data_IF_000674643370
#
_entry.id   IF_000674643370
#
_cell.length_a   1.000
_cell.length_b   1.000
_cell.length_c   1.000
_cell.angle_alpha   90.00
_cell.angle_beta   90.00
_cell.angle_gamma   90.00
#
_symmetry.space_group_name_H-M   'P 1'
#
loop_
_entity.id
_entity.type
_entity.pdbx_description
1 polymer ?
#
# COMPACT_ATOMS: atom_id res chain seq x y z
N UNK A 1 -22.70 -25.44 -25.76
CA UNK A 1 -22.14 -25.20 -24.79
C UNK A 1 -21.21 -23.99 -24.59
N UNK A 2 -20.27 -24.23 -24.40
CA UNK A 2 -18.98 -23.35 -24.39
C UNK A 2 -19.36 -22.04 -25.29
N UNK A 3 -19.57 -22.47 -26.36
CA UNK A 3 -19.52 -20.84 -27.36
C UNK A 3 -20.86 -19.97 -26.96
N UNK A 4 -21.95 -20.41 -26.40
CA UNK A 4 -23.18 -19.94 -26.06
C UNK A 4 -22.93 -18.86 -24.63
N UNK A 5 -21.94 -19.34 -23.60
CA UNK A 5 -21.73 -18.95 -22.90
C UNK A 5 -20.44 -17.95 -22.77
N UNK A 6 -19.61 -18.45 -23.68
CA UNK A 6 -18.41 -16.92 -24.13
C UNK A 6 -19.16 -16.42 -24.75
N UNK A 7 -20.24 -16.03 -25.82
CA UNK A 7 -21.14 -14.71 -26.83
C UNK A 7 -21.90 -14.59 -25.81
N UNK A 8 -22.24 -15.05 -24.46
CA UNK A 8 -23.07 -14.12 -23.29
C UNK A 8 -21.97 -13.65 -22.57
N UNK A 9 -21.27 -14.09 -22.14
CA UNK A 9 -20.46 -13.23 -21.22
C UNK A 9 -19.37 -11.91 -22.15
N UNK A 10 -19.28 -12.07 -23.66
CA UNK A 10 -18.54 -11.12 -24.12
C UNK A 10 -19.82 -10.02 -24.98
N UNK A 11 -21.05 -10.24 -25.04
CA UNK A 11 -21.86 -9.28 -24.75
C UNK A 11 -22.34 -8.70 -23.82
N UNK A 12 -22.17 -8.48 -22.96
CA UNK A 12 -22.49 -7.68 -21.68
C UNK A 12 -21.84 -6.98 -22.20
N UNK A 13 -22.30 -5.83 -21.35
CA UNK A 13 -21.82 -4.11 -21.78
C UNK A 13 -21.14 -3.60 -20.23
N UNK A 14 -20.89 -4.78 -19.59
CA UNK A 14 -19.94 -4.09 -18.61
C UNK A 14 -18.95 -5.30 -17.83
N UNK A 15 -17.69 -5.29 -17.69
CA UNK A 15 -16.61 -6.07 -16.98
C UNK A 15 -17.21 -7.21 -15.93
N UNK A 16 -18.05 -6.13 -15.05
CA UNK A 16 -18.68 -6.40 -13.53
C UNK A 16 -19.85 -7.48 -14.24
N UNK A 17 -20.56 -7.65 -15.30
CA UNK A 17 -21.79 -8.21 -15.55
C UNK A 17 -20.52 -9.41 -16.46
N UNK A 18 -19.82 -8.97 -17.20
CA UNK A 18 -19.36 -10.62 -17.67
C UNK A 18 -18.93 -11.25 -16.47
N UNK A 19 -18.48 -10.79 -15.70
CA UNK A 19 -17.93 -11.45 -14.71
C UNK A 19 -18.45 -12.50 -13.54
N UNK A 20 -20.13 -11.29 -13.41
CA UNK A 20 -21.30 -12.11 -12.50
C UNK A 20 -21.64 -13.46 -13.63
N UNK A 21 -21.47 -13.65 -14.94
CA UNK A 21 -22.08 -14.50 -15.58
C UNK A 21 -20.64 -15.85 -15.95
N UNK A 22 -19.38 -15.07 -15.66
CA UNK A 22 -18.40 -16.32 -15.80
C UNK A 22 -18.42 -16.60 -14.00
N UNK A 23 -18.98 -16.79 -13.32
CA UNK A 23 -18.48 -16.88 -11.54
C UNK A 23 -18.92 -18.37 -11.55
N UNK A 24 -19.99 -18.81 -12.02
CA UNK A 24 -20.34 -20.06 -11.54
C UNK A 24 -19.20 -20.94 -12.24
N UNK A 25 -18.64 -20.70 -13.40
CA UNK A 25 -17.41 -21.63 -13.88
C UNK A 25 -16.03 -21.55 -12.95
N UNK A 26 -15.85 -20.20 -12.87
CA UNK A 26 -14.44 -19.98 -11.70
C UNK A 26 -15.09 -20.79 -10.36
N UNK A 27 -15.88 -20.92 -10.30
CA UNK A 27 -16.51 -21.89 -8.73
C UNK A 27 -16.09 -23.19 -9.11
N UNK A 28 -16.57 -23.65 -10.20
CA UNK A 28 -16.52 -25.00 -10.00
C UNK A 28 -15.13 -25.77 -10.41
N UNK A 29 -14.07 -24.61 -10.58
CA UNK A 29 -12.97 -25.08 -10.73
C UNK A 29 -12.15 -25.16 -9.37
N UNK A 30 -11.26 -26.73 -9.46
CA UNK A 30 -10.02 -26.57 -8.00
C UNK A 30 -9.37 -25.41 -8.47
N UNK A 31 -8.52 -25.07 -6.76
CA UNK A 31 -7.55 -24.07 -6.74
C UNK A 31 -6.40 -23.88 -7.34
N UNK A 32 -5.91 -25.06 -7.79
CA UNK A 32 -4.56 -24.82 -8.99
C UNK A 32 -4.77 -24.73 -9.90
N UNK A 33 -6.10 -24.74 -10.44
CA UNK A 33 -6.73 -25.01 -12.23
C UNK A 33 -6.58 -23.03 -11.95
N UNK A 34 -7.59 -22.37 -11.33
CA UNK A 34 -7.95 -21.44 -10.50
C UNK A 34 -6.68 -20.03 -10.69
N UNK A 35 -5.99 -20.91 -9.91
CA UNK A 35 -4.63 -20.03 -9.69
C UNK A 35 -3.56 -19.72 -11.03
N UNK A 36 -3.50 -21.28 -11.64
CA UNK A 36 -2.94 -21.13 -13.12
C UNK A 36 -4.01 -20.18 -14.03
N UNK A 37 -5.08 -20.14 -14.20
CA UNK A 37 -5.57 -19.46 -14.51
C UNK A 37 -5.06 -17.77 -14.96
N UNK A 38 -5.24 -17.16 -13.50
CA UNK A 38 -5.20 -16.20 -12.62
C UNK A 38 -3.26 -15.55 -13.01
N UNK A 39 -2.54 -16.55 -13.18
CA UNK A 39 -0.93 -16.16 -13.56
C UNK A 39 -0.72 -16.22 -15.42
N UNK A 40 -1.91 -16.61 -16.03
CA UNK A 40 -2.00 -16.19 -17.95
C UNK A 40 -3.08 -15.44 -17.90
N UNK A 41 -3.94 -14.43 -17.25
CA UNK A 41 -4.18 -12.94 -17.04
C UNK A 41 -2.89 -12.18 -17.65
N UNK A 42 -1.70 -12.55 -17.35
CA UNK A 42 -1.09 -11.26 -17.65
C UNK A 42 -0.37 -11.48 -19.32
N UNK A 43 -0.69 -12.44 -19.94
CA UNK A 43 -0.25 -12.87 -21.08
C UNK A 43 -1.57 -12.67 -22.13
N UNK A 44 -2.86 -12.77 -21.06
CA UNK A 44 -4.30 -12.74 -22.03
C UNK A 44 -4.56 -11.28 -22.79
N UNK A 45 -5.80 -11.37 -23.25
CA UNK A 45 -5.96 -10.45 -24.02
C UNK A 45 -6.60 -9.19 -22.81
N UNK A 46 -6.49 -8.28 -22.25
CA UNK A 46 -6.74 -7.37 -21.22
C UNK A 46 -8.45 -7.30 -20.82
N UNK A 47 -9.23 -7.53 -21.88
CA UNK A 47 -10.69 -7.60 -21.49
C UNK A 47 -10.79 -8.83 -21.16
N UNK A 48 -10.38 -10.04 -21.26
CA UNK A 48 -10.72 -11.47 -20.81
C UNK A 48 -9.98 -11.58 -19.39
N UNK A 49 -8.71 -10.94 -19.02
CA UNK A 49 -7.81 -11.23 -17.59
C UNK A 49 -8.71 -10.14 -16.76
N UNK A 50 -9.00 -9.21 -17.56
CA UNK A 50 -10.08 -8.33 -16.27
C UNK A 50 -11.51 -8.78 -15.67
N UNK A 51 -11.58 -9.79 -16.79
CA UNK A 51 -12.93 -10.32 -16.45
C UNK A 51 -13.24 -11.72 -15.40
N UNK A 52 -12.15 -12.36 -15.58
CA UNK A 52 -11.73 -13.64 -15.32
C UNK A 52 -11.30 -13.16 -13.82
N UNK A 53 -10.31 -12.19 -13.66
CA UNK A 53 -10.11 -11.81 -12.26
C UNK A 53 -10.90 -11.23 -11.56
N UNK A 54 -11.95 -10.40 -12.18
CA UNK A 54 -13.15 -10.00 -11.56
C UNK A 54 -14.45 -10.97 -11.09
N UNK A 55 -14.62 -12.08 -11.71
CA UNK A 55 -14.96 -13.49 -11.53
C UNK A 55 -14.28 -14.35 -10.49
N UNK A 56 -12.69 -14.00 -9.99
CA UNK A 56 -12.34 -15.15 -9.15
C UNK A 56 -12.10 -14.05 -8.04
N UNK A 57 -11.98 -12.80 -7.73
CA UNK A 57 -12.53 -11.99 -6.82
C UNK A 57 -12.46 -12.34 -5.34
N UNK A 58 -13.42 -12.72 -5.01
CA UNK A 58 -14.18 -13.83 -4.02
C UNK A 58 -13.03 -14.77 -3.41
N UNK A 59 -12.20 -15.53 -4.18
CA UNK A 59 -11.18 -16.63 -3.88
C UNK A 59 -9.94 -15.85 -3.80
N UNK A 60 -9.74 -14.71 -4.23
CA UNK A 60 -8.12 -13.99 -3.77
C UNK A 60 -7.69 -13.62 -2.45
N UNK A 61 -8.41 -13.42 -1.74
CA UNK A 61 -8.25 -12.71 -0.50
C UNK A 61 -7.75 -11.66 -0.15
N UNK A 62 -7.26 -10.79 0.66
CA UNK A 62 -6.76 -9.84 0.74
C UNK A 62 -5.89 -9.22 -0.09
N UNK A 63 -4.96 -10.19 -0.15
CA UNK A 63 -3.23 -9.78 -0.90
C UNK A 63 -3.98 -9.73 -2.49
N UNK A 64 -4.51 -10.28 -3.06
CA UNK A 64 -4.78 -11.12 -4.16
C UNK A 64 -5.87 -9.70 -5.14
N UNK A 65 -6.60 -9.18 -4.02
CA UNK A 65 -7.71 -8.26 -4.86
C UNK A 65 -6.36 -7.32 -4.97
N UNK A 66 -5.44 -6.95 -4.06
CA UNK A 66 -4.30 -5.53 -4.37
C UNK A 66 -3.78 -6.42 -4.94
N UNK A 67 -3.10 -7.34 -5.22
CA UNK A 67 -2.06 -7.79 -6.30
C UNK A 67 -2.93 -7.54 -7.51
N UNK A 68 -4.09 -8.29 -7.78
CA UNK A 68 -5.07 -7.81 -8.90
C UNK A 68 -5.23 -6.88 -9.15
N UNK A 69 -5.88 -6.00 -8.39
CA UNK A 69 -6.33 -4.50 -8.55
C UNK A 69 -7.96 -4.72 -8.78
N UNK A 70 -7.96 -5.49 -8.02
CA UNK A 70 -9.50 -6.26 -8.10
C UNK A 70 -11.09 -5.48 -8.15
N UNK A 71 -10.85 -4.55 -6.93
CA UNK A 71 -11.10 -3.90 -6.60
C UNK A 71 -11.76 -1.85 -7.25
N UNK A 72 -11.10 -2.40 -8.37
CA UNK A 72 -11.18 -1.58 -9.14
C UNK A 72 -12.14 -1.76 -10.61
N UNK A 73 -12.63 -1.02 -11.46
CA UNK A 73 -13.51 -1.08 -12.70
C UNK A 73 -13.14 -2.22 -13.21
N UNK A 74 -11.62 -2.17 -13.86
CA UNK A 74 -10.79 -2.71 -15.02
C UNK A 74 -9.51 -2.89 -13.83
N UNK A 75 -9.61 -4.62 -13.61
CA UNK A 75 -8.59 -5.10 -12.83
C UNK A 75 -7.77 -5.72 -13.54
N UNK A 76 -6.62 -6.01 -13.07
CA UNK A 76 -5.09 -6.10 -14.20
C UNK A 76 -4.00 -6.72 -13.02
N UNK A 77 -3.50 -8.24 -14.47
CA UNK A 77 -2.83 -9.24 -13.86
C UNK A 77 -1.66 -7.93 -13.22
N UNK A 78 -0.86 -8.40 -12.17
CA UNK A 78 0.48 -7.90 -11.60
C UNK A 78 1.73 -7.99 -12.91
N UNK A 79 2.00 -6.47 -13.17
CA UNK A 79 2.77 -6.67 -14.17
C UNK A 79 4.38 -5.83 -13.78
N UNK A 80 4.14 -4.90 -12.80
CA UNK A 80 5.66 -4.60 -11.83
C UNK A 80 6.54 -5.51 -11.89
N UNK A 81 7.53 -5.25 -12.33
CA UNK A 81 9.29 -5.83 -12.35
C UNK A 81 9.60 -5.77 -11.30
N UNK A 82 10.69 -6.64 -10.44
CA UNK A 82 10.94 -6.47 -9.51
C UNK A 82 11.93 -5.17 -9.60
N UNK A 83 12.55 -4.19 -10.15
CA UNK A 83 13.65 -3.15 -10.27
C UNK A 83 12.05 -2.19 -10.31
N UNK A 84 11.15 -2.09 -10.79
CA UNK A 84 9.91 -1.37 -10.67
C UNK A 84 9.71 -1.18 -9.45
N UNK A 85 9.45 -2.75 -8.45
CA UNK A 85 9.19 -2.25 -7.04
C UNK A 85 10.29 -1.74 -6.18
N UNK A 86 11.35 -1.95 -6.87
CA UNK A 86 12.26 -1.32 -5.71
C UNK A 86 12.36 -0.17 -5.91
N UNK A 87 12.36 0.62 -7.35
CA UNK A 87 12.11 1.92 -7.25
C UNK A 87 10.70 2.82 -6.80
N UNK A 88 10.15 1.35 -6.90
CA UNK A 88 8.78 2.48 -6.34
C UNK A 88 8.46 2.59 -4.41
N UNK A 89 9.17 1.31 -3.85
CA UNK A 89 9.70 1.00 -2.70
C UNK A 89 10.30 2.59 -2.47
N UNK A 90 11.12 3.51 -2.73
CA UNK A 90 11.64 4.83 -2.63
C UNK A 90 11.03 5.57 -2.54
N UNK A 91 9.56 5.92 -2.71
CA UNK A 91 8.40 6.61 -3.13
C UNK A 91 7.65 6.69 -1.57
N UNK A 92 7.95 4.95 -0.78
CA UNK A 92 7.19 4.66 0.71
C UNK A 92 7.62 4.62 1.63
N UNK A 93 7.06 5.58 2.65
CA UNK A 93 7.60 5.03 3.89
C UNK A 93 7.54 3.66 4.58
N UNK A 94 8.33 3.55 5.73
CA UNK A 94 8.50 1.91 5.89
C UNK A 94 6.94 2.02 6.87
N UNK A 95 6.25 2.99 7.40
CA UNK A 95 5.49 3.54 8.36
C UNK A 95 4.43 4.32 7.07
N UNK A 96 2.77 4.10 6.80
CA UNK A 96 2.52 4.70 6.32
C UNK A 96 2.11 5.58 7.05
N UNK A 97 1.96 7.30 6.27
CA UNK A 97 2.25 8.21 6.65
C UNK A 97 0.48 8.46 7.81
N UNK A 98 1.03 9.03 9.08
CA UNK A 98 -0.30 9.19 10.40
C UNK A 98 -1.39 9.35 9.40
N UNK A 99 -1.58 11.02 8.98
CA UNK A 99 -2.32 11.21 8.28
C UNK A 99 -3.43 10.50 7.64
N UNK A 100 -2.69 10.03 6.35
CA UNK A 100 -3.27 9.03 5.96
C UNK A 100 -3.39 7.51 6.49
N UNK A 101 -3.63 7.15 7.59
CA UNK A 101 -3.74 6.22 8.35
C UNK A 101 -4.95 6.42 8.97
N UNK A 102 -5.42 7.66 9.36
CA UNK A 102 -6.13 8.11 10.25
C UNK A 102 -7.80 8.71 9.63
N UNK A 103 -7.49 8.97 8.45
CA UNK A 103 -8.33 9.49 7.11
C UNK A 103 -9.03 7.85 6.55
N UNK A 104 -7.92 6.78 6.54
CA UNK A 104 -8.18 6.23 5.58
C UNK A 104 -9.50 4.99 6.68
N UNK A 105 -8.61 4.81 8.12
CA UNK A 105 -8.93 3.75 8.74
C UNK A 105 -10.35 4.40 10.01
N UNK A 106 -10.76 5.89 10.29
CA UNK A 106 -11.29 6.85 11.12
C UNK A 106 -11.65 6.11 11.98
N UNK A 107 -12.20 5.00 12.58
CA UNK A 107 -13.10 4.57 13.26
C UNK A 107 -12.19 3.55 14.34
N UNK A 108 -11.14 3.09 12.97
CA UNK A 108 -10.48 1.71 13.89
C UNK A 108 -8.84 2.54 14.62
N UNK A 109 -8.12 1.70 15.83
CA UNK A 109 -7.02 1.98 15.94
C UNK A 109 -5.72 1.99 15.32
N UNK A 110 -4.98 3.00 14.68
CA UNK A 110 -3.95 2.60 13.96
C UNK A 110 -2.53 2.85 14.75
N UNK A 111 -1.94 1.36 15.05
CA UNK A 111 -0.61 1.34 15.82
C UNK A 111 0.35 1.02 14.27
N UNK A 112 1.45 0.89 15.18
CA UNK A 112 2.47 1.12 13.91
C UNK A 112 2.53 0.14 13.45
N UNK A 113 2.24 -1.46 14.01
CA UNK A 113 1.84 -2.41 13.09
C UNK A 113 1.07 -2.75 12.14
N UNK A 114 -0.11 -1.55 12.31
CA UNK A 114 -1.01 -1.22 10.77
C UNK A 114 -0.61 -0.55 10.17
N UNK A 115 0.01 0.21 10.51
CA UNK A 115 0.65 1.51 9.27
C UNK A 115 1.72 1.24 8.49
N UNK A 116 2.83 -0.83 9.22
CA UNK A 116 3.53 -0.74 8.30
C UNK A 116 2.73 -1.82 7.11
N UNK A 117 1.63 -2.64 7.84
CA UNK A 117 0.54 -3.27 6.97
C UNK A 117 0.14 -2.71 5.88
N UNK A 118 -0.23 -1.50 6.14
CA UNK A 118 -0.89 -0.20 4.86
C UNK A 118 0.23 0.07 3.82
N UNK A 119 1.61 0.22 4.27
CA UNK A 119 3.10 0.39 3.46
C UNK A 119 3.10 -0.17 2.50
N UNK A 120 3.14 -1.93 2.81
CA UNK A 120 2.96 -3.33 2.75
C UNK A 120 2.90 -3.53 2.17
N UNK A 121 0.33 -3.19 1.56
CA UNK A 121 -0.66 -3.17 0.75
C UNK A 121 -0.33 -2.44 -0.35
N UNK A 122 0.31 -1.68 0.03
CA UNK A 122 0.18 -0.30 -0.98
C UNK A 122 1.13 -0.92 -2.06
N UNK A 123 2.65 -1.58 -1.48
CA UNK A 123 3.80 -1.94 -2.26
C UNK A 123 3.16 -3.17 -3.00
N UNK A 124 2.43 -4.08 -2.59
CA UNK A 124 1.77 -5.57 -3.12
C UNK A 124 0.89 -5.07 -4.43
N UNK A 125 0.46 -3.52 -4.42
CA UNK A 125 -0.61 -3.63 -5.93
C UNK A 125 0.00 -3.35 -6.85
N UNK A 126 -0.53 -4.63 -7.70
CA UNK A 126 -0.44 -4.51 -8.97
C UNK A 126 0.90 -5.35 -9.27
N UNK A 127 1.77 -6.03 -7.85
CA UNK A 127 3.30 -6.76 -8.01
C UNK A 127 2.92 -7.80 -7.70
N UNK A 128 4.13 -8.89 -7.86
CA UNK A 128 4.54 -10.07 -7.60
C UNK A 128 5.33 -10.41 -6.44
N UNK A 129 5.39 -9.55 -5.95
CA UNK A 129 6.11 -9.58 -4.63
C UNK A 129 5.40 -9.54 -3.37
N UNK A 130 6.54 -10.65 -2.49
CA UNK A 130 6.11 -11.77 -1.12
C UNK A 130 6.11 -10.49 -0.03
N UNK A 131 4.86 -10.85 0.82
CA UNK A 131 5.21 -9.81 2.51
C UNK A 131 6.64 -9.65 2.65
N UNK A 132 7.07 -11.09 2.61
CA UNK A 132 8.12 -11.13 3.60
C UNK A 132 9.50 -10.58 2.42
N UNK A 133 9.26 -10.62 0.72
CA UNK A 133 9.96 -9.09 -0.17
C UNK A 133 9.48 -7.92 0.56
N UNK A 134 8.78 -7.68 0.35
CA UNK A 134 7.55 -5.88 0.70
C UNK A 134 9.14 -5.93 2.06
N UNK A 135 8.80 -6.88 3.05
CA UNK A 135 9.47 -5.93 4.47
C UNK A 135 10.58 -5.58 4.19
N UNK A 136 11.55 -6.81 3.36
CA UNK A 136 12.94 -6.61 2.98
C UNK A 136 12.75 -5.05 2.41
N UNK A 137 12.65 -4.84 1.12
CA UNK A 137 12.46 -3.30 0.65
C UNK A 137 12.28 -2.42 1.33
N UNK A 138 11.03 -2.35 2.23
CA UNK A 138 10.80 -1.10 2.75
C UNK A 138 11.54 -0.66 4.06
N UNK A 139 12.73 -2.18 4.55
CA UNK A 139 13.57 -2.46 6.05
C UNK A 139 12.55 -1.97 7.42
N UNK A 140 11.57 -2.67 7.30
CA UNK A 140 10.63 -3.12 8.04
C UNK A 140 11.36 -3.54 9.41
N UNK A 141 11.04 -3.28 10.66
CA UNK A 141 11.65 -3.71 11.59
C UNK A 141 10.75 -4.70 12.16
N UNK A 142 11.03 -5.98 12.45
CA UNK A 142 10.20 -7.19 12.84
C UNK A 142 9.24 -6.53 14.00
N UNK A 143 8.16 -7.19 13.32
CA UNK A 143 6.87 -7.05 13.78
C UNK A 143 6.14 -7.84 15.30
N UNK A 144 5.56 -7.10 16.41
CA UNK A 144 4.83 -8.00 16.89
C UNK A 144 3.38 -8.77 16.55
N UNK A 145 2.62 -8.04 15.64
CA UNK A 145 1.68 -8.79 14.61
C UNK A 145 2.15 -9.28 13.15
N UNK A 146 1.67 -9.98 12.97
CA UNK A 146 2.26 -10.47 11.41
C UNK A 146 1.68 -9.19 10.20
N UNK A 147 2.44 -9.12 9.42
CA UNK A 147 1.38 -7.88 8.32
C UNK A 147 0.18 -8.81 7.34
N UNK A 148 0.16 -10.22 7.72
CA UNK A 148 -1.01 -11.15 7.26
C UNK A 148 -2.11 -10.40 8.06
N UNK A 149 -1.81 -10.78 9.59
CA UNK A 149 -3.11 -11.29 10.60
C UNK A 149 -3.87 -9.28 10.32
N UNK A 150 -2.79 -8.55 10.58
CA UNK A 150 -3.20 -6.99 10.18
C UNK A 150 -4.15 -6.86 8.55
N UNK A 151 -3.68 -7.45 7.63
CA UNK A 151 -4.62 -7.70 6.61
C UNK A 151 -5.80 -8.33 6.09
N UNK A 152 -5.79 -9.44 6.87
CA UNK A 152 -6.65 -10.00 7.80
C UNK A 152 -8.06 -9.28 7.97
N UNK A 153 -7.49 -8.60 8.94
CA UNK A 153 -8.53 -7.60 9.82
C UNK A 153 -8.93 -6.56 8.98
N UNK A 154 -7.88 -5.89 8.80
CA UNK A 154 -8.81 -4.95 7.35
C UNK A 154 -9.75 -5.47 6.12
N UNK A 155 -9.13 -6.73 6.12
CA UNK A 155 -10.43 -7.73 5.05
C UNK A 155 -11.60 -8.10 5.44
N UNK A 156 -11.20 -8.30 7.13
CA UNK A 156 -12.85 -8.33 7.96
C UNK A 156 -13.72 -6.78 7.74
N UNK A 157 -13.22 -5.59 7.22
CA UNK A 157 -14.16 -4.85 7.72
C UNK A 157 -15.05 -4.47 6.51
N UNK A 158 -16.17 -4.08 6.99
CA UNK A 158 -17.13 -3.58 5.73
C UNK A 158 -16.55 -2.41 4.50
N UNK A 159 -15.74 -1.71 5.10
CA UNK A 159 -15.33 -1.03 3.91
C UNK A 159 -14.10 -1.46 3.57
N UNK A 160 -13.83 -2.81 3.22
CA UNK A 160 -12.45 -3.38 2.88
C UNK A 160 -12.37 -2.90 1.22
N UNK A 161 -13.37 -2.73 0.59
CA UNK A 161 -13.53 -2.20 -0.84
C UNK A 161 -13.03 -1.18 -1.43
N UNK A 162 -13.29 0.38 -0.43
CA UNK A 162 -13.04 1.80 -0.30
C UNK A 162 -11.88 1.29 -0.21
N UNK A 163 -10.98 0.81 1.43
CA UNK A 163 -9.69 0.58 1.41
C UNK A 163 -8.60 0.82 0.39
N UNK A 164 -9.04 -0.82 -0.27
CA UNK A 164 -8.63 -1.31 -1.45
C UNK A 164 -8.32 -0.48 -2.46
N UNK A 165 -9.52 -0.06 -2.93
CA UNK A 165 -9.28 1.33 -4.29
C UNK A 165 -8.47 2.53 -3.57
N UNK A 166 -8.84 3.07 -2.30
CA UNK A 166 -7.90 3.94 -1.70
C UNK A 166 -6.31 3.02 -2.39
N UNK A 167 -6.39 2.05 -1.52
CA UNK A 167 -4.77 1.61 -1.77
C UNK A 167 -4.21 2.01 -3.09
N UNK A 168 -4.98 1.68 -3.69
CA UNK A 168 -4.72 1.37 -5.60
C UNK A 168 -4.32 2.61 -6.29
N UNK A 169 -5.26 3.72 -5.51
CA UNK A 169 -4.97 5.03 -5.98
C UNK A 169 -3.96 5.75 -5.75
N UNK A 170 -3.62 5.50 -4.39
CA UNK A 170 -2.40 5.91 -3.80
C UNK A 170 -0.95 5.23 -4.55
N UNK A 171 -1.14 3.77 -4.91
CA UNK A 171 -0.08 3.44 -5.60
C UNK A 171 0.25 3.49 -7.43
N UNK A 172 -1.50 4.15 -7.92
CA UNK A 172 -1.13 5.06 -9.19
C UNK A 172 -0.46 6.22 -8.89
N UNK A 173 -1.13 7.07 -7.81
CA UNK A 173 -0.45 8.27 -7.56
C UNK A 173 0.99 8.11 -7.65
N UNK A 174 1.84 7.45 -6.46
CA UNK A 174 3.07 7.12 -6.18
C UNK A 174 3.86 6.74 -7.70
N UNK A 175 3.22 6.16 -8.18
CA UNK A 175 3.89 5.60 -9.56
C UNK A 175 4.17 6.51 -10.62
N UNK A 176 3.15 7.44 -10.84
CA UNK A 176 2.63 8.43 -12.13
C UNK A 176 3.71 9.58 -11.35
N UNK A 177 3.74 10.17 -9.83
CA UNK A 177 3.91 11.48 -9.14
C UNK A 177 5.24 11.18 -8.51
N UNK A 178 5.52 10.37 -8.05
CA UNK A 178 6.41 9.81 -7.29
C UNK A 178 6.63 10.60 -6.05
N UNK A 179 7.36 10.76 -5.00
CA UNK A 179 7.53 11.11 -3.76
C UNK A 179 8.09 12.31 -3.81
N UNK A 180 8.24 13.61 -2.88
CA UNK A 180 9.04 14.47 -2.76
C UNK A 180 10.24 13.92 -1.55
N UNK A 181 10.23 13.25 -1.26
CA UNK A 181 10.82 12.37 -0.59
C UNK A 181 11.26 11.15 -0.72
N UNK A 182 12.85 10.88 -0.85
CA UNK A 182 13.52 10.05 -0.98
C UNK A 182 13.50 8.83 0.24
N UNK A 183 12.45 8.30 0.12
CA UNK A 183 12.73 7.42 1.44
C UNK A 183 13.20 5.88 1.64
N UNK A 184 13.71 5.51 0.33
CA UNK A 184 15.03 4.74 0.27
C UNK A 184 16.69 5.46 1.11
N UNK A 185 16.43 6.40 0.59
CA UNK A 185 17.38 7.16 1.26
C UNK A 185 17.49 7.72 2.72
N UNK A 186 15.97 7.70 2.97
CA UNK A 186 15.91 8.26 4.66
C UNK A 186 15.69 7.02 5.35
N UNK A 187 15.84 5.61 5.07
CA UNK A 187 15.96 4.34 5.56
C UNK A 187 17.47 3.99 6.04
N UNK A 188 17.93 4.31 5.60
CA UNK A 188 20.11 4.08 5.48
C UNK A 188 20.79 5.53 6.00
N UNK A 189 19.80 6.75 5.76
CA UNK A 189 20.32 7.89 7.00
C UNK A 189 20.63 6.93 8.74
N UNK A 190 22.13 7.08 9.15
CA UNK A 190 22.13 6.43 10.05
C UNK A 190 22.37 7.35 11.37
N UNK A 191 20.67 7.60 11.67
CA UNK A 191 20.55 8.79 13.04
C UNK A 191 21.22 8.26 13.94
N UNK A 192 23.04 8.34 13.87
CA UNK A 192 24.17 7.83 14.73
C UNK A 192 24.20 8.59 16.31
N UNK A 193 23.85 9.94 15.87
CA UNK A 193 23.43 11.09 17.07
C UNK A 193 22.23 10.49 17.33
N UNK A 194 22.31 9.63 18.64
CA UNK A 194 21.85 9.46 19.50
C UNK A 194 22.41 11.14 19.87
N UNK A 195 20.68 12.10 20.16
CA UNK A 195 21.34 13.35 20.66
C UNK A 195 21.20 13.33 21.75
N UNK A 196 22.74 13.61 22.46
CA UNK A 196 23.26 13.32 23.56
C UNK A 196 22.47 14.60 24.16
N UNK A 197 22.20 14.18 25.26
CA UNK A 197 20.99 14.94 26.16
C UNK A 197 21.20 16.50 26.28
N UNK A 198 22.85 17.13 26.07
CA UNK A 198 23.38 18.62 25.86
C UNK A 198 23.04 18.98 24.79
N UNK A 199 22.59 18.11 23.57
CA UNK A 199 22.48 18.75 22.25
C UNK A 199 20.67 18.95 22.40
N UNK A 200 20.27 18.13 23.20
CA UNK A 200 18.80 18.25 23.42
C UNK A 200 18.74 19.51 23.93
N UNK A 201 19.40 19.80 25.17
CA UNK A 201 19.29 21.00 25.65
C UNK A 201 19.32 22.31 24.59
N UNK A 202 20.21 22.18 23.83
CA UNK A 202 20.96 23.56 23.32
C UNK A 202 19.77 23.48 21.81
N UNK A 203 19.18 22.37 21.45
CA UNK A 203 18.00 22.65 20.55
C UNK A 203 17.01 23.10 21.08
N UNK A 204 16.72 23.39 22.27
CA UNK A 204 15.52 23.90 23.41
C UNK A 204 15.65 25.41 23.15
N UNK A 205 17.21 25.71 23.43
CA UNK A 205 17.11 27.13 24.06
C UNK A 205 17.49 27.24 25.05
N UNK A 206 17.84 25.99 25.89
CA UNK A 206 17.63 26.02 27.58
C UNK A 206 18.94 25.57 28.24
N UNK A 207 19.41 26.30 29.16
CA UNK A 207 20.62 25.61 29.87
C UNK A 207 20.42 24.68 31.09
N UNK A 208 21.32 23.83 30.76
CA UNK A 208 21.44 22.48 31.26
C UNK A 208 20.92 21.99 32.37
N UNK A 209 20.49 23.62 33.04
CA UNK A 209 19.95 23.32 34.95
C UNK A 209 18.47 22.52 35.29
N UNK A 210 17.49 22.68 34.41
CA UNK A 210 16.15 22.93 34.36
C UNK A 210 15.89 21.57 34.54
N UNK A 211 15.58 20.88 35.12
CA UNK A 211 14.46 19.18 35.78
C UNK A 211 13.87 18.86 34.46
N UNK A 212 14.00 17.36 34.08
CA UNK A 212 12.81 17.13 33.22
C UNK A 212 11.38 17.73 33.05
N UNK A 213 10.96 17.47 31.81
CA UNK A 213 9.17 17.73 31.23
C UNK A 213 9.43 15.92 30.94
N UNK A 214 8.71 15.12 30.84
CA UNK A 214 8.52 14.34 30.12
C UNK A 214 7.54 13.84 28.86
N UNK A 215 7.83 14.68 28.30
CA UNK A 215 7.43 14.46 26.72
C UNK A 215 8.49 15.11 25.92
N UNK A 216 8.81 14.64 24.23
CA UNK A 216 9.64 14.95 23.46
C UNK A 216 9.07 16.16 22.41
N UNK A 217 9.06 17.11 22.59
CA UNK A 217 9.19 17.91 21.25
C UNK A 217 9.25 17.45 20.15
N UNK A 218 8.63 17.49 19.20
CA UNK A 218 8.81 17.83 18.18
C UNK A 218 9.02 18.93 17.21
N UNK A 219 10.14 19.31 16.78
CA UNK A 219 10.71 20.78 16.14
C UNK A 219 11.20 19.86 14.38
N UNK A 220 10.76 20.37 13.52
CA UNK A 220 10.89 20.43 12.65
C UNK A 220 11.69 21.17 12.17
N UNK A 221 12.39 22.16 12.65
CA UNK A 221 13.18 23.38 12.32
C UNK A 221 14.99 22.01 12.33
N UNK A 222 14.92 21.52 12.91
CA UNK A 222 16.39 20.74 13.30
C UNK A 222 16.54 19.45 12.57
N UNK A 223 15.42 19.26 12.20
CA UNK A 223 15.37 17.77 11.00
C UNK A 223 16.04 19.06 9.98
N UNK A 224 15.33 19.87 9.36
CA UNK A 224 15.49 20.18 8.39
C UNK A 224 16.93 20.67 8.14
N UNK A 225 17.97 21.70 9.58
CA UNK A 225 18.94 22.04 9.40
C UNK A 225 20.13 20.57 9.18
N UNK A 226 19.73 19.62 9.96
CA UNK A 226 20.46 18.20 9.84
C UNK A 226 20.31 17.52 8.10
N UNK A 227 19.52 17.46 7.44
CA UNK A 227 19.51 17.53 6.01
C UNK A 227 20.08 18.02 5.16
N UNK A 228 19.58 19.58 5.37
CA UNK A 228 20.78 20.64 4.63
C UNK A 228 21.94 20.40 5.06
N UNK A 229 22.73 19.82 6.05
CA UNK A 229 24.12 19.73 6.54
C UNK A 229 24.78 18.69 5.53
N UNK A 230 23.76 17.43 5.57
CA UNK A 230 24.03 16.10 4.35
C UNK A 230 23.83 16.46 3.10
N UNK A 231 23.37 17.87 2.31
CA UNK A 231 23.18 18.35 1.11
C UNK A 231 22.23 17.09 0.76
N UNK A 232 21.29 17.03 1.56
CA UNK A 232 19.73 16.15 0.73
C UNK A 232 18.93 18.18 1.03
N UNK A 233 18.26 18.28 0.11
CA UNK A 233 17.16 19.07 0.03
C UNK A 233 15.88 18.27 -0.43
N UNK A 234 15.31 17.85 0.51
CA UNK A 234 13.67 17.21 1.37
C UNK A 234 13.04 18.05 2.06
N UNK A 235 11.76 17.79 2.33
CA UNK A 235 11.27 18.39 3.08
C UNK A 235 11.19 17.50 4.24
N UNK A 236 10.96 17.86 5.50
CA UNK A 236 10.93 16.53 6.73
C UNK A 236 10.13 15.86 6.94
N UNK A 237 8.59 16.28 6.46
CA UNK A 237 7.24 15.44 6.04
C UNK A 237 6.76 15.98 4.74
N UNK A 238 6.34 14.52 4.30
CA UNK A 238 5.15 14.86 2.97
C UNK A 238 4.49 13.95 3.30
N UNK A 239 3.54 14.16 2.94
CA UNK A 239 2.42 12.61 2.43
C UNK A 239 1.71 12.88 0.99
N UNK A 240 1.41 12.29 -0.24
CA UNK A 240 0.30 12.47 -1.09
C UNK A 240 -0.78 13.33 -0.45
N UNK A 241 -1.52 13.97 -1.54
CA UNK A 241 -2.70 15.10 -1.31
C UNK A 241 -3.67 13.44 -0.86
N UNK A 242 -4.40 14.02 0.75
CA UNK A 242 -5.61 13.63 0.88
C UNK A 242 -6.96 13.30 0.20
N UNK A 243 -6.96 14.83 -0.98
CA UNK A 243 -8.04 14.24 -2.07
C UNK A 243 -7.94 12.96 -3.06
N UNK A 244 -6.80 12.37 -3.02
CA UNK A 244 -6.67 10.83 -3.22
C UNK A 244 -7.77 9.72 -2.79
N UNK A 245 -8.03 10.07 -1.31
CA UNK A 245 -8.72 8.95 -0.34
C UNK A 245 -10.04 10.02 -0.64
N UNK A 246 -10.43 9.01 -1.17
CA UNK A 246 -11.68 9.71 -2.07
C UNK A 246 -13.10 10.03 -1.13
N UNK A 247 -13.19 11.13 -0.99
CA UNK A 247 -14.11 11.86 0.15
C UNK A 247 -15.63 11.11 0.12
N UNK A 248 -16.57 10.61 -0.95
CA UNK A 248 -17.16 9.85 -1.44
C UNK A 248 -17.81 8.28 -0.16
N UNK A 249 -16.88 7.71 -0.08
CA UNK A 249 -16.89 6.18 0.46
C UNK A 249 -16.99 5.85 1.87
N UNK A 250 -16.57 7.10 3.15
CA UNK A 250 -16.04 6.95 4.72
C UNK A 250 -17.41 7.79 4.99
N UNK A 251 -18.45 7.76 4.97
CA UNK A 251 -19.98 7.83 5.35
C UNK A 251 -20.29 6.38 5.96
#
# INVERSE_FOLDING_TARGET
MGITVAVKVLGAETIEESASRLRWLVDSQDAKARQTELLWCRTDDALAAAITIKASRQQLGAQGELRYRAATPAPEAPRRSYLDDWSFAATLPALMWPTWCEKLLADTSVDADMRRALSIATLIVGSNITIGGAEKLLSARPSHRTVNEQLELLYSLPRWNSICRTLISLSDYLVTQGSEIDYARRRKLVYSARLEWQDWLRIRGESADETLPRTAPQQPDQALVHLRRLGIDEPVEWHPPLKIIGVADLT
#
